data_IF_568561085545
#
_entry.id   IF_568561085545
#
_cell.length_a   1.000
_cell.length_b   1.000
_cell.length_c   1.000
_cell.angle_alpha   90.00
_cell.angle_beta   90.00
_cell.angle_gamma   90.00
#
_symmetry.space_group_name_H-M   'P 1'
#
loop_
_entity.id
_entity.type
_entity.pdbx_description
1 polymer ?
#
# COMPACT_ATOMS: atom_id res chain seq x y z
N UNK A 1 -2.30 73.25 11.37
CA UNK A 1 -1.23 72.20 11.36
C UNK A 1 -1.52 71.15 10.60
N UNK A 2 -0.87 70.72 8.99
CA UNK A 2 -1.25 69.79 8.41
C UNK A 2 -0.27 68.74 9.14
N UNK A 3 -0.98 67.69 9.18
CA UNK A 3 -0.21 66.25 9.60
C UNK A 3 0.30 65.67 8.27
N UNK A 4 0.85 64.79 7.61
CA UNK A 4 1.40 64.30 7.51
C UNK A 4 1.84 62.98 6.92
N UNK A 5 0.92 61.88 6.47
CA UNK A 5 0.56 60.94 7.07
C UNK A 5 2.34 60.00 7.06
N UNK A 6 2.42 58.79 7.51
CA UNK A 6 3.55 57.95 8.34
C UNK A 6 3.35 57.17 6.98
N UNK A 7 4.37 56.76 6.34
CA UNK A 7 4.94 55.84 5.60
C UNK A 7 4.08 54.49 5.87
N UNK A 8 3.82 53.49 4.86
CA UNK A 8 3.16 52.56 4.89
C UNK A 8 4.94 51.28 5.38
N UNK A 9 4.95 50.60 5.98
CA UNK A 9 5.87 50.10 6.21
C UNK A 9 6.03 48.75 5.40
N UNK A 10 6.78 48.47 4.55
CA UNK A 10 6.90 47.19 3.68
C UNK A 10 6.25 45.79 4.79
N UNK A 11 5.31 45.36 4.29
CA UNK A 11 5.01 44.29 4.38
C UNK A 11 5.66 43.15 3.91
N UNK A 12 6.77 42.56 5.28
CA UNK A 12 7.45 41.27 4.76
C UNK A 12 6.59 40.21 4.67
N UNK A 13 7.15 39.39 3.17
CA UNK A 13 6.48 38.25 3.21
C UNK A 13 6.53 37.15 4.56
N UNK A 14 5.05 36.85 4.53
CA UNK A 14 5.01 35.64 5.89
C UNK A 14 5.69 34.37 5.42
N UNK A 15 6.45 33.97 5.94
CA UNK A 15 7.17 32.78 6.45
C UNK A 15 6.97 32.02 5.70
N UNK A 16 7.23 31.03 4.42
CA UNK A 16 6.80 29.59 3.85
C UNK A 16 6.75 28.51 4.61
N UNK A 17 5.49 27.91 4.93
CA UNK A 17 5.26 26.85 5.47
C UNK A 17 5.98 25.88 4.70
N UNK A 18 7.18 25.02 5.19
CA UNK A 18 7.86 23.78 4.53
C UNK A 18 7.04 22.84 4.15
N UNK A 19 7.66 22.09 3.51
CA UNK A 19 6.54 21.24 2.18
C UNK A 19 6.16 20.15 3.14
N UNK A 20 5.41 19.39 2.55
CA UNK A 20 4.11 18.33 3.65
C UNK A 20 5.40 17.00 3.62
N UNK A 21 5.99 16.51 4.88
CA UNK A 21 7.02 15.18 4.99
C UNK A 21 5.77 13.92 4.62
N UNK A 22 6.18 13.25 3.70
CA UNK A 22 5.77 12.33 3.60
C UNK A 22 5.63 11.17 4.30
N UNK A 23 4.61 10.49 4.87
CA UNK A 23 4.35 9.26 5.73
C UNK A 23 5.88 8.35 5.68
N UNK A 24 6.40 8.49 4.61
CA UNK A 24 7.50 7.57 4.42
C UNK A 24 8.56 7.60 5.20
N UNK A 25 9.12 9.52 5.12
CA UNK A 25 10.06 10.51 5.50
C UNK A 25 9.87 10.22 6.98
N UNK A 26 8.44 10.08 7.71
CA UNK A 26 8.84 9.99 9.08
C UNK A 26 8.75 8.49 9.70
N UNK A 27 9.18 7.61 8.78
CA UNK A 27 9.58 6.14 9.30
C UNK A 27 11.01 6.09 10.06
N UNK A 28 11.51 5.32 10.71
CA UNK A 28 12.22 4.96 11.67
C UNK A 28 13.15 4.37 10.22
N UNK A 29 14.81 4.34 10.22
CA UNK A 29 14.98 3.85 9.28
C UNK A 29 14.94 2.27 9.63
N UNK A 30 14.43 1.54 10.59
CA UNK A 30 14.31 0.21 10.50
C UNK A 30 12.88 0.00 9.79
N UNK A 31 12.20 0.65 10.28
CA UNK A 31 10.77 0.48 9.76
C UNK A 31 10.91 0.50 8.18
N UNK A 32 11.81 1.46 7.66
CA UNK A 32 11.78 1.36 6.08
C UNK A 32 12.37 0.55 5.65
N UNK A 33 13.17 0.08 6.16
CA UNK A 33 13.77 -1.64 5.73
C UNK A 33 12.79 -2.76 5.68
N UNK A 34 12.37 -2.87 7.01
CA UNK A 34 11.12 -3.79 7.32
C UNK A 34 9.74 -3.88 5.83
N UNK A 35 9.33 -2.26 5.71
CA UNK A 35 8.65 -2.17 5.01
C UNK A 35 9.14 -2.59 3.21
N UNK A 36 10.28 -2.03 3.15
CA UNK A 36 11.03 -2.43 1.65
C UNK A 36 11.13 -3.71 1.50
N UNK A 37 11.57 -4.93 2.57
CA UNK A 37 11.70 -6.35 2.83
C UNK A 37 10.02 -7.11 2.61
N UNK A 38 8.95 -6.30 3.10
CA UNK A 38 7.63 -6.58 3.15
C UNK A 38 7.19 -6.63 1.24
N UNK A 39 7.26 -5.68 0.69
CA UNK A 39 6.79 -5.27 -0.17
C UNK A 39 7.82 -5.79 -1.66
N UNK A 40 9.27 -6.42 -1.45
CA UNK A 40 9.85 -7.72 -2.23
C UNK A 40 9.18 -8.81 -1.91
N UNK A 41 9.15 -9.16 -0.76
CA UNK A 41 8.22 -10.70 -0.52
C UNK A 41 6.67 -10.30 -1.26
N UNK A 42 6.38 -9.56 -0.71
CA UNK A 42 4.46 -9.73 -1.52
C UNK A 42 5.12 -9.73 -3.00
N UNK A 43 6.01 -9.19 -3.73
CA UNK A 43 5.96 -8.96 -4.89
C UNK A 43 6.27 -10.57 -5.67
N UNK A 44 7.34 -11.02 -5.09
CA UNK A 44 7.61 -12.13 -5.21
C UNK A 44 6.33 -13.44 -4.87
N UNK A 45 5.64 -13.26 -3.69
CA UNK A 45 4.78 -14.18 -3.57
C UNK A 45 3.67 -14.45 -4.82
N UNK A 46 3.14 -13.15 -5.02
CA UNK A 46 2.30 -12.97 -5.60
C UNK A 46 2.92 -12.99 -7.46
N UNK A 47 3.88 -13.30 -7.77
CA UNK A 47 4.53 -13.59 -9.08
C UNK A 47 4.51 -15.00 -8.92
N UNK A 48 5.13 -15.88 -7.85
CA UNK A 48 4.48 -17.11 -7.73
C UNK A 48 3.65 -17.74 -7.94
N UNK A 49 2.54 -17.23 -7.22
CA UNK A 49 0.79 -17.50 -7.35
C UNK A 49 0.64 -17.22 -8.93
N UNK A 50 1.16 -16.62 -9.77
CA UNK A 50 1.01 -15.99 -11.15
C UNK A 50 1.55 -17.18 -12.01
N UNK A 51 2.61 -18.13 -11.95
CA UNK A 51 3.50 -18.32 -12.62
C UNK A 51 2.95 -19.81 -12.14
N UNK A 52 2.98 -20.59 -10.71
CA UNK A 52 2.44 -21.96 -10.37
C UNK A 52 1.49 -21.83 -10.89
N UNK A 53 0.25 -20.91 -10.49
CA UNK A 53 -1.27 -21.71 -10.38
C UNK A 53 -1.93 -20.45 -11.91
N UNK A 54 -1.40 -20.60 -12.71
CA UNK A 54 -1.52 -20.02 -14.14
C UNK A 54 -3.33 -20.08 -14.44
N UNK A 55 -2.95 -21.75 -14.34
CA UNK A 55 -4.39 -22.05 -14.89
C UNK A 55 -5.55 -21.67 -13.92
N UNK A 56 -5.67 -21.49 -12.41
CA UNK A 56 -6.07 -21.31 -11.69
C UNK A 56 -6.74 -19.62 -12.03
N UNK A 57 -5.64 -18.90 -12.12
CA UNK A 57 -5.29 -17.59 -12.48
C UNK A 57 -6.87 -17.30 -13.19
N UNK A 58 -6.53 -17.57 -14.27
CA UNK A 58 -6.82 -17.39 -15.56
C UNK A 58 -8.75 -17.67 -15.30
N UNK A 59 -8.94 -18.89 -14.87
CA UNK A 59 -9.83 -19.64 -14.60
C UNK A 59 -11.04 -18.63 -13.72
N UNK A 60 -10.20 -17.90 -12.77
CA UNK A 60 -10.56 -17.35 -11.51
C UNK A 60 -11.20 -15.81 -11.94
N UNK A 61 -10.16 -15.72 -12.70
CA UNK A 61 -10.24 -14.24 -13.53
C UNK A 61 -11.81 -14.13 -14.46
N UNK A 62 -12.02 -15.47 -15.23
CA UNK A 62 -13.47 -15.34 -16.00
C UNK A 62 -14.45 -15.32 -15.48
N UNK A 63 -14.28 -15.48 -14.20
CA UNK A 63 -15.93 -16.02 -13.03
C UNK A 63 -15.30 -14.77 -11.82
N UNK A 64 -14.62 -13.86 -11.88
CA UNK A 64 -14.10 -12.61 -11.39
C UNK A 64 -14.55 -13.22 -9.91
N UNK A 65 -13.49 -14.08 -9.61
CA UNK A 65 -13.41 -14.29 -7.87
C UNK A 65 -12.32 -15.29 -8.09
N UNK A 66 -10.84 -14.31 -8.26
CA UNK A 66 -9.41 -14.89 -7.84
C UNK A 66 -9.68 -15.57 -6.46
N UNK A 67 -10.57 -14.89 -5.23
CA UNK A 67 -9.81 -15.32 -4.36
C UNK A 67 -10.97 -16.84 -3.90
N UNK A 68 -11.56 -17.01 -4.41
CA UNK A 68 -12.17 -18.22 -4.64
C UNK A 68 -11.49 -19.16 -5.23
N UNK A 69 -11.07 -19.20 -6.06
CA UNK A 69 -9.87 -19.43 -7.19
C UNK A 69 -9.14 -20.31 -6.22
N UNK A 70 -8.23 -19.02 -5.41
CA UNK A 70 -6.72 -19.22 -4.77
C UNK A 70 -6.61 -18.89 -3.60
N UNK A 71 -7.93 -19.88 -2.70
CA UNK A 71 -8.13 -19.33 -1.28
C UNK A 71 -7.27 -19.83 -0.41
N UNK A 72 -6.84 -20.98 -1.01
CA UNK A 72 -5.74 -21.76 0.18
C UNK A 72 -4.42 -20.92 0.09
N UNK A 73 -3.93 -20.60 -1.27
CA UNK A 73 -2.58 -19.93 -1.49
C UNK A 73 -2.38 -18.40 -0.47
N UNK A 74 -3.87 -17.40 -1.02
CA UNK A 74 -4.24 -16.57 -0.87
C UNK A 74 -3.65 -16.18 0.64
N UNK A 75 -4.89 -17.20 1.63
CA UNK A 75 -5.04 -17.24 2.88
C UNK A 75 -3.68 -17.24 3.48
N UNK A 76 -3.07 -18.62 3.36
CA UNK A 76 -1.79 -19.01 3.47
C UNK A 76 -0.54 -17.57 3.48
N UNK A 77 0.03 -16.77 2.42
CA UNK A 77 -0.13 -16.15 2.17
C UNK A 77 -0.30 -14.38 3.23
N UNK A 78 -1.79 -14.44 3.37
CA UNK A 78 -1.64 -13.18 4.37
C UNK A 78 -1.48 -13.78 5.72
N UNK A 79 -1.77 -14.89 6.10
CA UNK A 79 -1.12 -15.31 7.55
C UNK A 79 0.68 -15.20 7.49
N UNK A 80 1.39 -15.48 6.28
CA UNK A 80 2.63 -15.41 6.65
C UNK A 80 2.75 -14.11 6.89
N UNK A 81 2.27 -12.86 5.88
CA UNK A 81 2.61 -12.02 5.63
C UNK A 81 2.16 -10.80 6.91
N UNK A 82 1.12 -11.38 7.88
CA UNK A 82 1.07 -11.24 9.19
C UNK A 82 2.08 -11.14 10.28
N UNK A 83 1.82 -12.40 9.87
CA UNK A 83 3.10 -12.90 11.31
C UNK A 83 4.30 -12.34 10.99
N UNK A 84 4.82 -11.78 9.90
CA UNK A 84 6.21 -11.69 9.22
C UNK A 84 6.68 -9.84 9.52
N UNK A 85 5.47 -9.54 9.24
CA UNK A 85 5.51 -8.35 8.88
C UNK A 85 4.38 -6.79 10.32
N UNK A 86 3.20 -7.41 10.13
CA UNK A 86 2.65 -7.05 10.72
C UNK A 86 2.74 -6.25 12.25
N UNK A 87 2.76 -8.00 12.77
CA UNK A 87 3.10 -8.51 14.37
C UNK A 87 4.74 -7.59 14.60
N UNK A 88 5.43 -7.36 13.70
CA UNK A 88 6.56 -6.44 14.68
C UNK A 88 6.77 -5.05 13.87
N UNK A 89 5.80 -4.83 12.91
CA UNK A 89 5.82 -3.08 12.70
C UNK A 89 3.90 -2.62 12.31
N UNK A 90 3.43 -2.53 13.50
CA UNK A 90 2.30 -2.04 13.33
C UNK A 90 1.62 -0.70 12.38
N UNK A 91 2.60 -0.24 11.82
CA UNK A 91 2.93 1.13 10.71
C UNK A 91 2.93 0.48 9.31
N UNK A 92 2.81 -0.94 9.15
CA UNK A 92 2.92 -2.21 8.12
C UNK A 92 1.94 -2.04 6.94
N UNK A 93 1.65 -1.47 6.06
CA UNK A 93 1.49 -1.41 4.59
C UNK A 93 0.82 -2.57 4.24
N UNK A 94 -0.11 -2.89 4.05
CA UNK A 94 -0.64 -4.39 2.89
C UNK A 94 -0.08 -4.44 1.75
N UNK A 95 1.32 -4.89 1.76
CA UNK A 95 1.81 -4.87 0.15
C UNK A 95 1.32 -5.79 -0.89
N UNK A 96 0.98 -6.91 0.12
CA UNK A 96 0.36 -8.30 -0.31
C UNK A 96 -1.06 -8.18 -1.34
N UNK A 97 -1.73 -7.40 -0.26
CA UNK A 97 -3.37 -6.87 -1.48
C UNK A 97 -3.05 -5.83 -2.17
N UNK A 98 -1.86 -4.96 -2.01
CA UNK A 98 -1.87 -4.41 -3.26
C UNK A 98 -1.15 -4.97 -4.46
N UNK A 99 -0.06 -5.52 -4.27
CA UNK A 99 0.40 -6.73 -5.15
C UNK A 99 -0.51 -7.60 -5.96
N UNK A 100 -1.39 -8.52 -5.06
CA UNK A 100 -2.48 -9.25 -5.72
C UNK A 100 -3.43 -8.06 -6.57
N UNK A 101 -3.98 -7.09 -6.39
CA UNK A 101 -4.64 -6.21 -7.06
C UNK A 101 -3.91 -6.01 -8.60
N UNK A 102 -2.38 -5.42 -8.27
CA UNK A 102 -1.69 -4.73 -9.46
C UNK A 102 -1.36 -6.29 -10.47
N UNK A 103 -1.07 -7.27 -10.08
CA UNK A 103 -0.27 -8.31 -10.61
C UNK A 103 -1.08 -9.31 -10.97
N UNK A 104 -2.40 -9.81 -10.37
CA UNK A 104 -3.14 -10.30 -10.50
C UNK A 104 -4.10 -10.16 -10.88
N UNK A 105 -5.46 -8.68 -10.19
CA UNK A 105 -6.67 -8.17 -10.59
C UNK A 105 -6.40 -7.24 -11.82
N UNK A 106 -5.52 -6.81 -12.09
CA UNK A 106 -5.30 -6.07 -13.28
C UNK A 106 -5.54 -4.36 -12.60
N UNK A 107 -5.40 -4.21 -11.69
CA UNK A 107 -5.46 -3.13 -10.57
C UNK A 107 -7.76 -3.10 -10.63
N UNK A 108 -7.91 -3.72 -10.79
CA UNK A 108 -9.90 -4.21 -10.75
C UNK A 108 -9.75 -5.29 -9.53
N UNK A 109 -10.18 -4.29 -8.21
CA UNK A 109 -10.33 -4.85 -7.24
C UNK A 109 -11.65 -5.54 -7.18
N UNK A 110 -12.81 -5.47 -8.31
CA UNK A 110 -13.78 -6.59 -8.08
C UNK A 110 -13.51 -8.01 -8.57
N UNK A 111 -12.00 -7.98 -9.05
CA UNK A 111 -11.71 -9.68 -9.92
C UNK A 111 -11.39 -9.93 -8.74
N UNK A 112 -11.08 -9.37 -7.33
CA UNK A 112 -10.83 -10.81 -6.20
C UNK A 112 -11.88 -10.99 -5.29
N UNK A 113 -13.44 -10.83 -5.52
CA UNK A 113 -14.46 -11.50 -5.28
C UNK A 113 -14.82 -11.10 -4.24
N UNK A 114 -16.13 -10.74 -4.27
CA UNK A 114 -16.81 -10.35 -2.91
C UNK A 114 -16.70 -11.42 -1.57
N UNK A 115 -16.04 -12.63 -1.14
CA UNK A 115 -15.81 -13.11 -0.53
C UNK A 115 -14.17 -12.76 0.51
N UNK A 116 -13.78 -11.75 -0.65
CA UNK A 116 -12.13 -11.43 -0.60
C UNK A 116 -12.37 -10.73 1.33
N UNK A 117 -11.85 -10.98 2.28
CA UNK A 117 -11.95 -10.49 3.31
C UNK A 117 -11.20 -9.19 3.22
N UNK A 118 -10.60 -8.43 2.28
CA UNK A 118 -10.12 -6.82 1.89
C UNK A 118 -8.63 -7.04 2.65
N UNK A 119 -7.49 -5.55 2.80
CA UNK A 119 -6.62 -5.59 3.18
C UNK A 119 -6.69 -5.94 4.76
N UNK A 120 -5.52 -6.41 4.82
CA UNK A 120 -5.18 -6.70 6.19
C UNK A 120 -4.93 -5.42 7.20
N UNK A 121 -5.34 -5.59 8.17
CA UNK A 121 -5.82 -4.29 9.48
C UNK A 121 -4.97 -4.87 10.59
#
# INVERSE_FOLDING_TARGET
MTIAPLPAAPLLPAPAEPPPVSPWDRLSTQEQQIHLRAQRWARVRVAELRLHQSAAVQAARGKRNLYAGLQQQIDSARQEFRETFFKPCPSMVDYLHLELLRTLAHDDSDLLGKDYPGPLV
#
